data_IF_726557347398
#
_entry.id   IF_726557347398
#
_cell.length_a   1.000
_cell.length_b   1.000
_cell.length_c   1.000
_cell.angle_alpha   90.00
_cell.angle_beta   90.00
_cell.angle_gamma   90.00
#
_symmetry.space_group_name_H-M   'P 1'
#
loop_
_entity.id
_entity.type
_entity.pdbx_description
1 polymer ?
#
# COMPACT_ATOMS: atom_id res chain seq x y z
N UNK A 1 -18.34 17.97 -4.47
CA UNK A 1 -17.20 17.02 -4.00
C UNK A 1 -17.74 16.11 -4.11
N UNK A 2 -17.00 14.70 -4.75
CA UNK A 2 -17.50 13.09 -4.39
C UNK A 2 -17.86 12.79 -3.34
N UNK A 3 -18.85 11.94 -2.91
CA UNK A 3 -19.82 11.24 -1.77
C UNK A 3 -18.51 10.36 -1.21
N UNK A 4 -18.20 10.27 -0.31
CA UNK A 4 -17.38 9.43 0.92
C UNK A 4 -18.36 8.74 2.02
N UNK A 5 -18.66 8.08 1.86
CA UNK A 5 -19.25 6.57 2.73
C UNK A 5 -17.82 6.18 3.73
N UNK A 6 -17.81 6.37 4.92
CA UNK A 6 -17.06 5.58 6.15
C UNK A 6 -17.81 4.51 6.80
N UNK A 7 -17.09 3.50 6.75
CA UNK A 7 -18.12 1.96 7.44
C UNK A 7 -17.02 1.08 7.49
N UNK A 8 -17.48 0.25 8.94
CA UNK A 8 -17.11 -1.22 9.14
C UNK A 8 -17.68 -2.32 8.22
N UNK A 9 -16.39 -3.07 7.82
CA UNK A 9 -16.96 -4.21 6.77
C UNK A 9 -16.40 -5.55 6.86
N UNK A 10 -16.49 -6.26 6.47
CA UNK A 10 -15.90 -8.13 6.86
C UNK A 10 -16.65 -8.81 6.96
N UNK A 11 -15.97 -9.86 7.57
CA UNK A 11 -17.22 -11.14 7.98
C UNK A 11 -18.17 -10.25 9.54
N UNK A 12 -16.83 -10.22 10.68
CA UNK A 12 -17.23 -9.09 11.63
C UNK A 12 -17.55 -7.95 11.83
N UNK A 13 -17.23 -7.26 10.94
CA UNK A 13 -16.87 -5.85 10.63
C UNK A 13 -15.47 -5.41 11.26
N UNK A 14 -14.65 -5.96 10.81
CA UNK A 14 -13.38 -5.78 11.13
C UNK A 14 -12.51 -4.74 10.74
N UNK A 15 -12.49 -4.20 9.53
CA UNK A 15 -12.17 -3.60 8.92
C UNK A 15 -12.83 -1.87 8.83
N UNK A 16 -12.34 -1.07 8.55
CA UNK A 16 -12.65 0.56 8.54
C UNK A 16 -12.01 0.74 7.04
N UNK A 17 -12.89 1.51 6.00
CA UNK A 17 -12.93 1.67 5.15
C UNK A 17 -13.66 3.03 4.67
N UNK A 18 -13.22 3.97 3.74
CA UNK A 18 -13.48 5.47 3.21
C UNK A 18 -13.41 4.75 1.54
N UNK A 19 -14.98 4.72 1.25
CA UNK A 19 -15.61 4.31 0.20
C UNK A 19 -16.21 5.99 -0.56
N UNK A 20 -14.96 6.55 -1.80
CA UNK A 20 -15.32 7.05 -2.28
C UNK A 20 -16.28 6.88 -3.84
N UNK A 21 -17.49 7.78 -3.79
CA UNK A 21 -18.47 7.28 -5.01
C UNK A 21 -18.17 8.66 -6.30
N UNK A 22 -17.87 8.01 -7.55
CA UNK A 22 -18.12 8.78 -8.18
C UNK A 22 -19.19 9.94 -8.48
N UNK A 23 -19.31 10.77 -9.53
CA UNK A 23 -20.11 11.74 -9.77
C UNK A 23 -21.23 11.16 -10.70
N UNK A 24 -22.42 10.85 -10.35
CA UNK A 24 -23.80 9.93 -11.38
C UNK A 24 -23.58 9.77 -13.05
N UNK A 25 -22.83 11.02 -13.27
CA UNK A 25 -22.54 11.07 -14.78
C UNK A 25 -21.55 10.10 -15.60
N UNK A 26 -20.67 9.62 -15.07
CA UNK A 26 -19.59 8.70 -15.37
C UNK A 26 -19.49 7.55 -14.63
N UNK A 27 -20.03 6.90 -14.40
CA UNK A 27 -20.27 5.13 -13.34
C UNK A 27 -19.03 4.37 -14.49
N UNK A 28 -17.84 4.05 -14.10
CA UNK A 28 -16.78 2.77 -14.48
C UNK A 28 -17.70 1.91 -14.34
N UNK A 29 -17.11 0.90 -15.13
CA UNK A 29 -17.53 -0.49 -14.99
C UNK A 29 -16.09 -1.57 -14.04
N UNK A 30 -15.41 -0.56 -14.02
CA UNK A 30 -13.79 -1.02 -12.60
C UNK A 30 -13.97 -0.08 -11.57
N UNK A 31 -13.90 -0.49 -10.10
CA UNK A 31 -13.05 0.50 -8.93
C UNK A 31 -11.94 0.08 -8.99
N UNK A 32 -11.42 1.31 -7.87
CA UNK A 32 -10.30 1.04 -7.66
C UNK A 32 -10.15 0.50 -6.38
N UNK A 33 -9.52 -0.45 -5.50
CA UNK A 33 -8.75 -0.44 -4.44
C UNK A 33 -7.71 0.14 -4.17
N UNK A 34 -7.66 1.02 -3.32
CA UNK A 34 -6.37 1.88 -2.37
C UNK A 34 -5.42 0.92 -1.57
N UNK A 35 -4.28 0.79 -1.42
CA UNK A 35 -3.38 -0.52 -0.48
C UNK A 35 -2.86 0.48 0.47
N UNK A 36 -2.54 0.43 1.58
CA UNK A 36 -1.51 1.78 2.01
C UNK A 36 -0.29 0.93 2.74
N UNK A 37 0.62 1.96 2.66
CA UNK A 37 1.82 1.30 3.15
C UNK A 37 2.01 0.97 4.41
N UNK A 38 2.88 0.54 5.18
CA UNK A 38 3.04 -0.14 6.04
C UNK A 38 3.50 1.04 7.75
N UNK A 39 2.44 1.30 8.82
CA UNK A 39 3.30 2.33 9.94
C UNK A 39 3.50 3.74 9.45
N UNK A 40 4.35 4.25 9.95
CA UNK A 40 4.50 5.68 9.72
C UNK A 40 4.16 6.19 8.18
N UNK A 41 4.70 5.52 7.21
CA UNK A 41 4.27 5.57 5.66
C UNK A 41 2.73 5.55 5.47
N UNK A 42 2.04 4.93 6.29
CA UNK A 42 0.51 4.81 6.14
C UNK A 42 0.06 6.56 6.71
N UNK A 43 0.63 6.94 7.79
CA UNK A 43 -0.13 8.09 8.26
C UNK A 43 0.65 8.72 7.20
N UNK A 44 1.80 8.85 6.23
CA UNK A 44 2.25 10.11 5.21
C UNK A 44 1.50 10.34 4.12
N UNK A 45 1.18 8.87 3.83
CA UNK A 45 0.36 8.42 2.30
C UNK A 45 -1.20 9.12 2.57
N UNK A 46 -1.44 8.86 3.93
CA UNK A 46 -3.04 9.60 3.57
C UNK A 46 -3.67 10.73 3.26
N UNK A 47 -3.18 11.83 2.91
CA UNK A 47 -3.74 12.72 2.33
C UNK A 47 -3.41 12.09 1.32
N UNK A 48 -2.40 11.64 0.44
CA UNK A 48 -2.27 11.48 -1.06
C UNK A 48 -3.04 10.30 -1.36
N UNK A 49 -3.25 9.44 -0.63
CA UNK A 49 -4.54 8.17 -0.92
C UNK A 49 -6.04 8.78 -1.27
N UNK A 50 -6.27 10.14 -0.31
CA UNK A 50 -7.76 10.86 -0.12
C UNK A 50 -7.46 11.58 -1.36
N UNK A 51 -6.28 12.42 -1.79
CA UNK A 51 -6.56 12.84 -3.12
C UNK A 51 -6.60 12.24 -4.27
N UNK A 52 -5.99 11.38 -4.35
CA UNK A 52 -6.21 9.94 -5.51
C UNK A 52 -7.60 9.35 -5.19
N UNK A 53 -8.00 9.21 -4.47
CA UNK A 53 -9.36 8.31 -4.30
C UNK A 53 -10.31 9.41 -4.87
N UNK A 54 -10.52 10.87 -4.57
CA UNK A 54 -10.87 12.04 -5.04
C UNK A 54 -10.69 12.15 -6.39
N UNK A 55 -9.59 11.93 -7.29
CA UNK A 55 -9.19 12.59 -8.42
C UNK A 55 -10.19 11.18 -9.42
N UNK A 56 -9.84 9.95 -8.69
CA UNK A 56 -10.11 8.77 -9.40
C UNK A 56 -12.18 9.16 -9.22
N UNK A 57 -12.67 9.36 -8.43
CA UNK A 57 -13.85 9.64 -8.27
C UNK A 57 -15.01 10.51 -9.28
N UNK A 58 -13.32 11.57 -9.68
CA UNK A 58 -14.32 12.62 -10.17
C UNK A 58 -14.09 12.04 -11.80
N UNK A 59 -12.88 11.30 -12.15
CA UNK A 59 -12.62 10.33 -13.49
C UNK A 59 -13.48 9.73 -13.47
N UNK A 60 -14.39 9.61 -12.53
CA UNK A 60 -15.78 8.13 -12.94
C UNK A 60 -15.45 7.06 -12.51
N UNK A 61 -14.18 6.66 -11.62
CA UNK A 61 -14.06 5.56 -10.45
C UNK A 61 -14.66 5.61 -9.30
N UNK A 62 -15.17 4.58 -8.65
CA UNK A 62 -15.46 4.66 -7.82
C UNK A 62 -14.08 3.95 -6.46
N UNK A 63 -13.86 4.22 -5.54
CA UNK A 63 -12.82 3.76 -4.89
C UNK A 63 -12.78 3.32 -3.52
N UNK A 64 -12.05 2.65 -3.06
CA UNK A 64 -12.15 2.45 -1.36
C UNK A 64 -10.35 3.01 -0.81
N UNK A 65 -10.54 2.78 0.25
CA UNK A 65 -9.34 3.25 1.04
C UNK A 65 -9.55 2.29 2.31
N UNK A 66 -8.50 1.62 2.88
CA UNK A 66 -9.50 1.09 4.33
C UNK A 66 -7.87 0.50 5.04
N UNK A 67 -7.98 0.49 6.46
CA UNK A 67 -6.84 0.17 7.09
C UNK A 67 -6.90 -1.44 7.01
N UNK A 68 -5.93 -1.94 7.06
CA UNK A 68 -5.70 -3.79 7.45
C UNK A 68 -5.64 -3.29 8.90
N UNK A 69 -6.15 -5.25 9.53
CA UNK A 69 -6.84 -5.67 10.72
C UNK A 69 -5.60 -5.05 11.39
N UNK A 70 -5.71 -4.67 12.39
CA UNK A 70 -4.94 -4.51 13.54
C UNK A 70 -3.84 -2.94 13.29
N UNK A 71 -4.25 -2.30 12.24
CA UNK A 71 -3.96 -1.21 11.67
C UNK A 71 -4.91 -0.04 11.69
N UNK A 72 -4.71 1.40 12.05
CA UNK A 72 -4.92 2.77 11.78
C UNK A 72 -6.38 2.18 12.96
N UNK A 73 -7.95 2.40 12.43
CA UNK A 73 -9.02 2.16 13.06
C UNK A 73 -10.06 0.99 12.67
N UNK A 74 -9.27 0.36 11.98
CA UNK A 74 -9.56 -1.15 11.97
C UNK A 74 -9.54 -1.65 12.95
N UNK A 75 -10.53 -2.93 13.45
CA UNK A 75 -10.49 -3.69 14.26
C UNK A 75 -9.29 -4.48 14.67
N UNK A 76 -8.87 -5.18 15.64
CA UNK A 76 -7.44 -6.21 15.80
C UNK A 76 -6.44 -5.70 16.72
N UNK A 77 -5.54 -6.62 16.87
CA UNK A 77 -4.43 -5.92 18.08
C UNK A 77 -3.16 -5.98 16.76
N UNK A 78 -2.08 -4.95 16.90
CA UNK A 78 -1.31 -4.76 15.96
C UNK A 78 -0.27 -5.61 16.16
N UNK A 79 0.05 -6.08 17.34
CA UNK A 79 1.10 -7.33 17.99
C UNK A 79 0.47 -8.35 17.27
N UNK A 80 -0.54 -8.96 16.91
CA UNK A 80 -0.83 -10.08 16.46
C UNK A 80 -0.85 -9.79 15.10
N UNK A 81 -0.56 -8.64 14.52
CA UNK A 81 -0.96 -8.50 13.06
C UNK A 81 -0.08 -9.65 12.42
N UNK A 82 -0.64 -10.54 10.65
CA UNK A 82 0.40 -11.22 10.41
C UNK A 82 0.26 -10.31 8.76
N UNK A 83 1.08 -10.79 7.57
CA UNK A 83 1.02 -10.66 6.24
C UNK A 83 0.14 -11.50 5.80
N UNK A 84 0.08 -12.72 5.87
CA UNK A 84 -1.22 -13.62 5.93
C UNK A 84 -2.76 -12.40 5.52
N UNK A 85 -2.91 -11.97 7.24
CA UNK A 85 -3.89 -11.74 7.60
C UNK A 85 -4.34 -10.56 6.04
N UNK A 86 -3.33 -9.69 6.14
CA UNK A 86 -3.20 -8.53 5.40
C UNK A 86 -3.30 -8.88 4.16
N UNK A 87 -3.03 -10.02 3.14
CA UNK A 87 -3.12 -9.67 1.88
C UNK A 87 -4.43 -10.65 1.94
N UNK A 88 -4.99 -11.59 2.54
CA UNK A 88 -6.72 -11.78 3.08
C UNK A 88 -7.50 -10.43 3.39
N UNK A 89 -7.31 -9.05 3.53
CA UNK A 89 -8.28 -8.09 4.07
C UNK A 89 -8.14 -7.61 2.49
N UNK A 90 -7.67 -7.70 1.62
CA UNK A 90 -7.27 -7.11 0.39
C UNK A 90 -8.33 -7.76 -0.10
N UNK A 91 -8.06 -8.63 -0.11
CA UNK A 91 -9.69 -10.17 -0.92
C UNK A 91 -10.64 -9.07 -0.03
N UNK A 92 -10.96 -9.13 0.85
CA UNK A 92 -12.38 -8.69 1.88
C UNK A 92 -12.72 -7.74 1.13
N UNK A 93 -11.83 -6.52 1.49
CA UNK A 93 -11.77 -5.49 0.63
C UNK A 93 -12.39 -4.85 -0.92
N UNK A 94 -11.70 -6.16 -1.70
CA UNK A 94 -12.09 -5.95 -3.35
C UNK A 94 -13.84 -6.45 -3.02
N UNK A 95 -14.07 -7.29 -2.50
CA UNK A 95 -15.70 -8.06 -2.56
C UNK A 95 -15.90 -6.50 -2.27
N UNK A 96 -15.76 -5.80 -0.77
CA UNK A 96 -16.46 -4.88 -0.85
C UNK A 96 -16.92 -3.97 -1.35
N UNK A 97 -15.76 -3.32 -2.22
CA UNK A 97 -16.09 -2.69 -3.24
C UNK A 97 -16.82 -3.09 -4.01
N UNK A 98 -16.52 -3.85 -4.62
CA UNK A 98 -17.67 -4.62 -5.87
C UNK A 98 -19.30 -4.71 -5.34
N UNK A 99 -19.27 -5.33 -4.63
CA UNK A 99 -20.95 -4.80 -3.58
C UNK A 99 -21.69 -3.83 -3.46
N UNK A 100 -20.70 -2.70 -3.40
CA UNK A 100 -21.17 -1.83 -2.50
C UNK A 100 -21.18 -0.78 -4.16
N UNK A 101 -20.60 -0.98 -5.04
CA UNK A 101 -20.10 -0.43 -6.53
C UNK A 101 -21.27 -0.43 -7.47
N UNK A 102 -21.72 -2.52 -7.76
CA UNK A 102 -21.49 -2.96 -8.51
C UNK A 102 -20.73 -3.17 -9.99
N UNK A 103 -19.49 -2.83 -9.30
CA UNK A 103 -18.47 -2.50 -10.38
C UNK A 103 -17.91 -4.44 -10.39
N UNK A 104 -17.14 -4.53 -11.88
CA UNK A 104 -17.38 -5.60 -12.90
C UNK A 104 -16.22 -6.68 -12.37
N UNK A 105 -15.29 -5.30 -12.00
CA UNK A 105 -13.86 -5.47 -12.13
C UNK A 105 -13.24 -4.32 -10.46
N UNK A 106 -12.37 -4.80 -10.88
CA UNK A 106 -11.03 -4.34 -9.43
C UNK A 106 -9.63 -4.12 -10.05
N UNK A 107 -9.43 -2.41 -10.35
CA UNK A 107 -7.57 -1.76 -10.03
C UNK A 107 -7.82 -2.35 -8.78
N UNK A 108 -5.66 -2.21 -8.40
CA UNK A 108 -5.32 -2.37 -7.48
C UNK A 108 -4.63 -1.17 -7.25
N UNK A 109 -4.13 -0.01 -6.51
CA UNK A 109 -3.10 0.60 -6.71
C UNK A 109 -2.42 0.72 -4.90
N UNK A 110 -1.50 -0.19 -5.03
CA UNK A 110 -0.61 -0.36 -3.62
C UNK A 110 0.89 0.70 -3.99
N UNK A 111 1.18 0.94 -2.50
CA UNK A 111 1.89 2.01 -2.15
C UNK A 111 3.12 1.57 -1.54
N UNK A 112 4.37 1.69 -1.37
CA UNK A 112 5.57 0.75 -0.83
C UNK A 112 5.28 -0.69 -0.71
N UNK A 113 5.36 -0.95 0.66
CA UNK A 113 4.67 -2.36 1.54
C UNK A 113 3.04 -2.94 0.92
N UNK A 114 2.21 -2.00 1.02
CA UNK A 114 1.20 -1.92 0.17
C UNK A 114 0.90 -2.45 -0.83
N UNK A 115 1.70 -2.10 -2.20
CA UNK A 115 2.16 -2.63 -3.05
C UNK A 115 2.86 -4.08 -3.04
N UNK A 116 3.64 -4.19 -2.16
CA UNK A 116 4.16 -6.05 -1.50
C UNK A 116 3.08 -6.80 -1.70
N UNK A 117 2.15 -6.54 -0.63
CA UNK A 117 0.88 -7.18 -0.02
C UNK A 117 -0.13 -7.21 -1.69
N UNK A 118 -0.17 -6.18 -2.66
CA UNK A 118 -1.23 -6.47 -3.53
C UNK A 118 -0.51 -7.45 -4.64
N UNK A 119 0.83 -7.52 -4.61
CA UNK A 119 1.65 -8.07 -5.68
C UNK A 119 1.64 -9.54 -4.67
N UNK A 120 1.68 -9.59 -3.51
CA UNK A 120 1.39 -11.29 -3.36
C UNK A 120 0.29 -11.66 -3.35
N UNK A 121 -1.05 -10.80 -3.21
CA UNK A 121 -2.42 -10.93 -3.05
C UNK A 121 -2.84 -11.76 -4.82
N UNK A 122 -1.98 -10.94 -5.46
CA UNK A 122 -2.25 -11.16 -6.87
C UNK A 122 -1.58 -12.43 -7.58
N UNK A 123 -0.54 -12.68 -6.90
CA UNK A 123 0.33 -14.19 -7.15
C UNK A 123 -0.56 -15.18 -6.69
N UNK A 124 -0.73 -14.79 -5.55
CA UNK A 124 -1.89 -16.43 -4.48
C UNK A 124 -2.58 -16.56 -5.64
N UNK A 125 -3.88 -16.24 -5.95
CA UNK A 125 -4.43 -16.32 -7.48
C UNK A 125 -6.38 -15.96 -6.41
N UNK A 126 -5.85 -15.20 -5.14
CA UNK A 126 -7.04 -14.72 -4.23
C UNK A 126 -7.84 -13.50 -5.23
N UNK A 127 -6.95 -12.98 -6.11
CA UNK A 127 -7.43 -11.81 -6.63
C UNK A 127 -7.15 -11.66 -8.09
N UNK A 128 -7.41 -11.54 -9.01
CA UNK A 128 -7.09 -11.46 -10.60
C UNK A 128 -7.69 -9.42 -10.99
N UNK A 129 -6.66 -8.75 -10.81
CA UNK A 129 -6.96 -7.31 -10.47
C UNK A 129 -7.46 -7.47 -12.50
N UNK A 130 -7.97 -6.04 -12.66
CA UNK A 130 -8.13 -5.51 -14.20
C UNK A 130 -6.70 -4.61 -14.13
N UNK A 131 -6.44 -4.27 -13.35
CA UNK A 131 -4.84 -3.46 -13.04
C UNK A 131 -3.97 -3.32 -12.20
N UNK A 132 -3.28 -3.82 -11.92
CA UNK A 132 -1.80 -3.65 -10.21
C UNK A 132 -1.28 -2.41 -10.84
N UNK A 133 -1.25 -2.11 -9.95
CA UNK A 133 0.00 -0.61 -10.16
C UNK A 133 0.24 -0.52 -9.17
N UNK A 134 1.54 -1.11 -9.06
CA UNK A 134 3.05 -1.01 -7.77
C UNK A 134 3.64 0.20 -7.89
N UNK A 135 3.67 1.13 -7.00
CA UNK A 135 4.53 2.25 -6.87
C UNK A 135 5.82 2.11 -5.70
N UNK A 136 6.89 2.39 -5.81
CA UNK A 136 7.77 1.78 -5.18
C UNK A 136 7.52 0.44 -3.89
N UNK A 137 7.23 -0.76 -4.96
CA UNK A 137 6.93 -1.82 -3.64
C UNK A 137 8.07 -1.89 -3.30
N UNK A 138 8.37 -2.75 -2.27
CA UNK A 138 9.18 -3.20 -0.90
C UNK A 138 9.60 -4.77 -1.89
N UNK A 139 10.69 -5.30 -2.34
CA UNK A 139 11.10 -6.64 -3.30
C UNK A 139 11.02 -7.16 -2.06
N UNK A 140 12.35 -6.92 -1.41
CA UNK A 140 12.92 -7.89 -0.55
C UNK A 140 12.52 -6.94 1.27
N UNK A 141 11.90 -8.17 1.95
CA UNK A 141 11.47 -7.90 3.22
C UNK A 141 12.20 -7.28 4.40
N UNK A 142 13.42 -7.96 4.32
CA UNK A 142 14.66 -8.12 5.38
C UNK A 142 15.33 -6.55 5.08
N UNK A 143 15.84 -6.39 3.72
CA UNK A 143 16.24 -4.72 3.51
C UNK A 143 15.28 -4.00 4.13
N UNK A 144 13.95 -4.37 3.72
CA UNK A 144 12.90 -3.09 4.56
C UNK A 144 12.98 -2.92 6.22
N UNK A 145 12.71 -4.31 6.51
CA UNK A 145 13.08 -3.91 8.44
C UNK A 145 14.61 -3.58 8.64
N UNK A 146 15.47 -3.45 8.12
CA UNK A 146 16.68 -3.70 8.21
C UNK A 146 16.53 -1.73 7.93
N UNK A 147 16.34 -1.40 7.05
CA UNK A 147 15.52 0.44 7.08
C UNK A 147 14.94 0.58 8.35
N UNK A 148 13.99 -0.16 8.25
CA UNK A 148 12.83 0.14 9.25
C UNK A 148 13.63 0.58 10.52
N UNK A 149 14.28 -0.59 11.48
CA UNK A 149 15.50 -0.19 12.41
C UNK A 149 16.46 0.84 12.48
N UNK A 150 16.93 1.10 11.34
CA UNK A 150 17.46 2.27 11.81
C UNK A 150 16.86 3.55 11.45
N UNK A 151 16.20 3.90 11.02
CA UNK A 151 14.77 5.17 10.91
C UNK A 151 14.48 4.89 12.58
N UNK A 152 14.00 4.22 12.78
CA UNK A 152 13.53 3.70 14.27
C UNK A 152 14.78 4.33 15.53
N UNK A 153 16.22 4.11 15.05
CA UNK A 153 17.44 3.94 15.82
C UNK A 153 17.76 5.45 15.74
N UNK A 154 17.52 6.23 14.50
CA UNK A 154 17.90 7.48 14.16
C UNK A 154 16.28 8.49 14.90
N UNK A 155 15.46 8.24 14.81
CA UNK A 155 14.76 8.95 15.60
C UNK A 155 14.69 8.34 17.02
N UNK A 156 14.68 7.40 17.58
CA UNK A 156 14.66 7.38 18.76
C UNK A 156 15.94 8.15 19.45
N UNK A 157 16.93 8.40 19.15
CA UNK A 157 18.43 9.05 19.44
C UNK A 157 18.01 10.65 19.02
N UNK A 158 17.28 11.27 18.09
CA UNK A 158 17.28 12.40 18.29
C UNK A 158 15.59 12.86 19.21
N UNK A 159 14.90 11.65 19.66
CA UNK A 159 14.01 12.48 20.95
C UNK A 159 14.45 11.99 22.53
N UNK A 160 15.41 10.91 22.62
CA UNK A 160 15.74 10.89 23.87
C UNK A 160 17.29 10.96 24.05
N UNK A 161 17.53 11.12 23.23
CA UNK A 161 19.32 10.87 23.59
C UNK A 161 20.28 10.12 23.52
N UNK A 162 21.13 10.07 24.47
CA UNK A 162 22.11 9.19 25.24
C UNK A 162 21.29 7.60 25.53
N UNK A 163 19.96 7.84 25.48
CA UNK A 163 19.20 6.70 26.50
C UNK A 163 18.31 5.75 25.74
N UNK A 164 18.51 6.11 25.06
CA UNK A 164 17.58 5.54 23.14
C UNK A 164 18.09 4.27 23.35
N UNK A 165 19.07 3.73 23.64
CA UNK A 165 19.71 2.03 23.78
C UNK A 165 19.10 1.32 24.55
N UNK A 166 18.39 1.74 25.92
CA UNK A 166 17.44 1.40 26.73
C UNK A 166 16.43 0.86 26.33
N UNK A 167 15.82 1.72 25.26
CA UNK A 167 14.25 1.84 24.86
C UNK A 167 14.40 0.92 23.49
N UNK A 168 15.21 0.64 22.76
CA UNK A 168 15.46 -0.23 21.59
C UNK A 168 15.13 -1.91 21.81
N UNK A 169 14.26 -2.58 21.35
CA UNK A 169 13.91 -4.04 21.42
C UNK A 169 14.10 -4.91 19.92
N UNK A 170 15.15 -5.20 19.75
CA UNK A 170 15.46 -6.02 18.47
C UNK A 170 15.92 -7.16 18.65
N UNK A 171 15.27 -8.37 17.99
CA UNK A 171 15.17 -10.10 18.47
C UNK A 171 15.49 -10.57 16.34
N UNK A 172 16.79 -10.85 16.57
CA UNK A 172 17.40 -11.89 15.55
C UNK A 172 17.21 -10.32 14.40
N UNK A 173 17.03 -9.42 14.51
CA UNK A 173 17.34 -8.43 13.21
C UNK A 173 15.94 -7.70 13.13
N UNK A 174 14.73 -8.33 14.23
CA UNK A 174 13.58 -7.93 13.64
C UNK A 174 12.89 -6.97 15.02
N UNK A 175 12.66 -5.79 14.73
CA UNK A 175 12.14 -4.31 15.82
C UNK A 175 10.95 -5.22 16.60
N UNK A 176 10.67 -5.21 17.48
CA UNK A 176 9.31 -4.82 18.05
C UNK A 176 8.32 -4.02 17.91
N UNK A 177 9.35 -2.80 17.21
CA UNK A 177 8.62 -1.49 17.24
C UNK A 177 9.31 -0.77 16.05
N UNK A 178 8.60 -0.50 14.87
CA UNK A 178 8.91 0.57 14.14
C UNK A 178 7.97 1.75 14.47
N UNK A 179 8.97 2.91 14.42
CA UNK A 179 8.20 4.51 14.52
C UNK A 179 6.85 4.51 14.85
N UNK A 180 6.81 3.64 15.94
CA UNK A 180 5.31 3.50 16.59
C UNK A 180 4.45 2.69 16.17
N UNK A 181 5.22 1.92 15.34
CA UNK A 181 3.80 0.51 14.73
C UNK A 181 4.44 -0.63 15.38
N UNK A 182 4.01 -1.52 15.69
CA UNK A 182 3.86 -2.58 16.61
C UNK A 182 4.33 -3.78 15.75
N UNK A 183 5.89 -4.44 15.90
CA UNK A 183 6.16 -5.64 14.96
C UNK A 183 6.06 -6.63 15.79
N UNK A 184 5.01 -7.48 15.71
CA UNK A 184 4.97 -9.04 16.28
C UNK A 184 6.03 -9.59 15.54
N UNK A 185 6.44 -10.96 16.02
CA UNK A 185 7.59 -11.39 16.11
C UNK A 185 6.85 -12.62 14.47
N UNK A 186 5.63 -12.68 14.74
CA UNK A 186 5.32 -13.04 13.01
C UNK A 186 4.99 -11.83 12.26
N UNK A 187 4.41 -11.49 12.16
CA UNK A 187 4.27 -10.05 11.21
C UNK A 187 6.25 -9.88 10.82
N UNK A 188 7.21 -9.67 11.57
CA UNK A 188 8.36 -9.09 11.47
C UNK A 188 8.93 -10.98 10.76
N UNK A 189 9.06 -12.03 11.13
CA UNK A 189 9.26 -12.89 10.32
C UNK A 189 8.83 -13.06 9.13
N UNK A 190 7.59 -13.08 8.68
CA UNK A 190 7.14 -13.01 7.54
C UNK A 190 7.30 -12.13 6.57
N UNK A 191 7.79 -10.73 7.04
CA UNK A 191 8.04 -9.72 6.06
C UNK A 191 9.19 -9.91 6.04
N UNK A 192 10.07 -10.18 6.97
CA UNK A 192 11.74 -11.07 7.03
C UNK A 192 11.94 -11.76 5.35
N UNK A 193 10.77 -12.88 5.31
CA UNK A 193 10.38 -13.81 4.01
C UNK A 193 10.47 -13.50 3.32
N UNK A 194 9.78 -12.13 2.97
CA UNK A 194 9.35 -11.71 1.42
C UNK A 194 10.57 -11.23 0.38
N UNK A 195 10.33 -12.28 -0.48
CA UNK A 195 11.09 -11.77 -1.91
C UNK A 195 10.24 -12.14 -3.25
N UNK A 196 10.08 -10.69 -3.56
CA UNK A 196 9.31 -10.62 -4.49
C UNK A 196 9.79 -10.81 -6.00
N UNK A 197 11.15 -10.87 -6.09
CA UNK A 197 11.79 -11.74 -6.99
C UNK A 197 11.42 -12.85 -7.23
N UNK A 198 10.69 -13.64 -6.15
CA UNK A 198 10.80 -15.05 -6.68
C UNK A 198 9.51 -15.21 -7.09
N UNK A 199 8.74 -14.17 -7.13
CA UNK A 199 7.16 -14.30 -7.35
C UNK A 199 6.70 -13.79 -8.50
N UNK A 200 5.36 -14.55 -9.44
CA UNK A 200 4.79 -13.86 -9.96
C UNK A 200 3.86 -13.41 -9.93
N UNK A 201 3.90 -11.60 -10.37
CA UNK A 201 2.44 -11.11 -10.11
C UNK A 201 1.38 -10.67 -11.25
N UNK A 202 0.16 -10.86 -11.05
CA UNK A 202 -0.49 -11.52 -12.14
C UNK A 202 -1.99 -10.62 -12.17
N UNK A 203 -2.08 -10.05 -13.10
CA UNK A 203 -3.27 -8.82 -13.50
C UNK A 203 -3.17 -8.88 -15.32
N UNK A 204 -4.47 -8.41 -15.54
CA UNK A 204 -4.30 -8.22 -16.77
C UNK A 204 -3.37 -6.95 -17.47
N UNK A 205 -3.52 -5.86 -16.44
CA UNK A 205 -2.52 -5.07 -17.51
C UNK A 205 -1.46 -4.75 -15.95
N UNK A 206 -0.32 -4.39 -15.67
CA UNK A 206 0.89 -4.28 -14.96
C UNK A 206 1.51 -2.72 -14.92
N UNK A 207 1.29 -1.45 -14.05
CA UNK A 207 2.44 -0.65 -13.92
C UNK A 207 2.76 -0.48 -12.82
N UNK A 208 4.54 -1.24 -12.90
CA UNK A 208 5.39 -0.26 -11.98
C UNK A 208 5.79 1.18 -11.95
N UNK A 209 5.26 1.68 -11.09
CA UNK A 209 5.89 3.28 -10.93
C UNK A 209 6.41 3.51 -9.62
N UNK A 210 8.39 3.86 -10.52
CA UNK A 210 9.38 3.50 -9.19
C UNK A 210 10.04 5.07 -9.73
N UNK A 211 10.22 5.68 -8.28
CA UNK A 211 11.46 6.68 -8.07
C UNK A 211 12.69 6.75 -8.65
N UNK A 212 13.13 5.52 -8.11
CA UNK A 212 14.44 4.76 -8.47
C UNK A 212 14.45 3.35 -9.03
N UNK A 213 15.38 2.95 -10.25
CA UNK A 213 15.21 1.83 -10.42
C UNK A 213 16.79 0.93 -9.54
N UNK A 214 16.18 -0.39 -8.69
CA UNK A 214 17.26 -0.65 -7.59
C UNK A 214 17.52 -2.22 -8.06
N UNK A 215 18.47 -2.51 -7.69
CA UNK A 215 18.88 -4.03 -7.93
C UNK A 215 17.79 -5.03 -7.64
N UNK A 216 17.33 -4.54 -6.60
CA UNK A 216 15.89 -5.69 -6.30
C UNK A 216 15.03 -5.51 -7.40
N UNK A 217 14.72 -4.48 -7.85
CA UNK A 217 13.58 -4.23 -8.60
C UNK A 217 14.39 -4.97 -10.04
N UNK A 218 15.08 -4.43 -10.50
CA UNK A 218 15.46 -5.05 -11.73
C UNK A 218 16.50 -6.81 -11.69
N UNK A 219 16.31 -7.73 -10.56
CA UNK A 219 16.06 -8.62 -10.13
C UNK A 219 14.66 -9.49 -10.30
N UNK A 220 13.97 -8.50 -9.75
CA UNK A 220 12.24 -8.55 -9.86
C UNK A 220 11.71 -8.84 -11.61
N UNK A 221 12.13 -7.77 -12.40
CA UNK A 221 11.49 -7.54 -13.55
C UNK A 221 11.25 -8.56 -14.55
N UNK A 222 12.42 -9.90 -14.84
CA UNK A 222 12.12 -10.49 -15.55
C UNK A 222 10.85 -11.63 -15.06
N UNK A 223 10.57 -11.31 -13.68
CA UNK A 223 9.21 -12.13 -13.30
C UNK A 223 7.95 -11.70 -13.70
N UNK A 224 8.02 -9.98 -14.18
CA UNK A 224 6.69 -9.69 -14.22
C UNK A 224 6.49 -9.86 -15.80
N UNK A 225 5.10 -9.34 -16.07
CA UNK A 225 4.56 -9.90 -17.49
C UNK A 225 5.50 -9.15 -18.58
N UNK A 226 5.73 -9.64 -20.08
CA UNK A 226 6.54 -8.62 -20.28
C UNK A 226 5.98 -7.10 -20.81
N UNK A 227 4.11 -7.15 -21.05
CA UNK A 227 4.00 -6.10 -21.24
C UNK A 227 3.56 -5.50 -19.63
N UNK A 228 4.66 -5.29 -19.00
CA UNK A 228 4.60 -4.14 -17.81
C UNK A 228 5.31 -3.01 -18.36
N UNK A 229 3.60 -1.92 -17.89
CA UNK A 229 4.71 -1.06 -17.96
C UNK A 229 5.51 -0.29 -16.49
N UNK A 230 6.82 0.50 -17.44
CA UNK A 230 7.22 1.07 -16.05
C UNK A 230 7.27 2.49 -16.06
N UNK A 231 7.42 3.12 -15.47
CA UNK A 231 7.11 4.65 -15.17
C UNK A 231 7.90 5.22 -14.02
N UNK A 232 9.27 6.17 -14.48
CA UNK A 232 10.24 6.83 -13.82
C UNK A 232 9.82 8.12 -13.65
N UNK A 233 10.01 8.27 -12.48
CA UNK A 233 9.26 9.15 -11.53
C UNK A 233 10.68 10.10 -10.66
N UNK A 234 11.25 11.25 -11.33
CA UNK A 234 12.44 11.86 -10.67
C UNK A 234 12.51 12.28 -9.07
N UNK A 235 11.24 12.61 -9.22
CA UNK A 235 10.94 12.56 -7.36
C UNK A 235 9.61 12.40 -6.75
N UNK A 236 9.89 11.31 -5.59
CA UNK A 236 9.01 10.94 -4.60
C UNK A 236 9.43 11.90 -3.84
N UNK A 237 8.20 12.08 -2.84
CA UNK A 237 8.33 12.63 -1.68
C UNK A 237 9.30 11.19 -0.80
N UNK A 238 10.47 11.72 -0.60
CA UNK A 238 10.87 10.98 0.52
C UNK A 238 10.02 10.48 1.91
N UNK A 239 9.37 9.40 1.68
CA UNK A 239 8.26 8.61 2.73
C UNK A 239 8.94 8.84 3.97
N UNK A 240 10.12 8.91 4.16
CA UNK A 240 11.02 8.49 5.50
C UNK A 240 12.11 9.75 6.03
N UNK A 241 11.50 10.64 5.69
CA UNK A 241 12.30 11.97 6.10
C UNK A 241 11.09 12.92 6.83
N UNK A 242 11.57 13.14 7.77
CA UNK A 242 11.21 14.73 8.53
C UNK A 242 10.86 15.77 8.14
N UNK A 243 11.25 16.32 6.69
CA UNK A 243 11.15 16.95 5.70
C UNK A 243 9.64 16.80 4.83
N UNK A 244 9.31 14.93 4.30
CA UNK A 244 8.00 15.00 3.84
C UNK A 244 6.99 15.17 5.53
N UNK A 245 7.20 15.09 6.07
CA UNK A 245 5.85 15.57 7.23
C UNK A 245 5.68 16.45 6.80
N UNK A 246 6.55 17.88 7.17
CA UNK A 246 6.65 19.37 7.43
C UNK A 246 5.83 19.42 5.71
N UNK A 247 6.29 19.23 4.93
CA UNK A 247 6.07 19.71 3.48
C UNK A 247 4.30 19.32 2.91
N UNK A 248 3.82 18.34 3.71
CA UNK A 248 2.47 17.83 3.65
C UNK A 248 2.36 18.41 1.82
N UNK A 249 2.96 17.68 1.22
CA UNK A 249 3.12 17.71 -0.61
C UNK A 249 2.68 16.96 -0.88
N UNK A 250 1.00 16.86 -1.97
CA UNK A 250 0.94 15.84 -2.46
C UNK A 250 1.65 15.56 -3.98
N UNK A 251 2.04 14.24 -4.09
CA UNK A 251 2.72 14.24 -5.18
C UNK A 251 1.66 14.33 -6.61
N UNK A 252 1.88 15.17 -7.11
CA UNK A 252 0.54 15.37 -7.73
C UNK A 252 0.43 14.84 -9.40
N UNK A 253 2.17 15.06 -9.88
CA UNK A 253 2.39 13.96 -10.98
C UNK A 253 2.37 12.89 -11.00
N UNK A 254 2.25 11.85 -9.97
CA UNK A 254 2.17 10.95 -9.38
C UNK A 254 0.50 10.29 -9.44
N UNK A 255 0.07 11.08 -9.12
CA UNK A 255 -1.56 11.10 -9.01
C UNK A 255 -2.43 10.93 -10.25
N UNK A 256 -1.78 11.99 -11.00
CA UNK A 256 -2.22 12.68 -12.34
C UNK A 256 -1.94 11.31 -13.40
N UNK A 257 -0.27 10.48 -13.21
CA UNK A 257 -0.27 9.61 -14.12
C UNK A 257 -0.64 8.26 -13.57
N UNK A 258 -1.04 8.04 -12.30
CA UNK A 258 -1.85 6.70 -11.48
C UNK A 258 -3.51 6.61 -12.02
N UNK A 259 -4.05 8.34 -12.19
CA UNK A 259 -5.20 8.23 -12.85
C UNK A 259 -4.99 8.19 -14.16
N UNK A 260 -4.72 8.71 -14.95
CA UNK A 260 -4.29 8.33 -16.22
C UNK A 260 -4.26 7.30 -16.72
N UNK A 261 -3.36 6.29 -16.56
CA UNK A 261 -3.31 5.16 -16.34
C UNK A 261 -4.07 3.84 -16.49
N UNK A 262 -4.91 4.06 -15.34
CA UNK A 262 -6.10 3.70 -14.74
C UNK A 262 -7.63 3.73 -16.01
N UNK A 263 -7.55 5.04 -16.35
CA UNK A 263 -8.19 5.60 -17.81
C UNK A 263 -8.05 4.77 -18.49
N UNK A 264 -6.56 4.96 -19.14
CA UNK A 264 -6.07 4.14 -20.56
C UNK A 264 -6.58 2.44 -20.49
N UNK A 265 -6.45 1.65 -19.28
CA UNK A 265 -6.55 0.37 -19.07
C UNK A 265 -8.02 0.29 -18.65
N UNK A 266 -8.82 0.58 -18.05
CA UNK A 266 -10.05 0.59 -17.07
C UNK A 266 -10.82 1.28 -17.66
N UNK A 267 -11.11 1.28 -19.34
CA UNK A 267 -12.24 2.58 -19.63
C UNK A 267 -13.77 2.00 -19.33
#
# INVERSE_FOLDING_TARGET
LPEVAIDYFGATGQLLGALHFPQRLRRRTTAVLLCNPFGEEASRAHRTFRVLATQLARAGYAGLRFDYSGTGDSQGDGEAATVDAWVGDIAVAAARLRDATGAARVAIVGLRFGATLAALASARGELRPRHLLLWDPVVEGRAYLGALVEQHRAYMRSEIGDRWQDRLRIAGGIPAEALGAPVGAVLGGQIAAIDLAAIDARAEHLTMITTRMTPELERWRPRLPAATRWIEIAESPAWNTDAALNAMTVPMDIVQALVARIEETCP
#
